data_IF_599552286097
#
_entry.id   IF_599552286097
#
_cell.length_a   1.000
_cell.length_b   1.000
_cell.length_c   1.000
_cell.angle_alpha   90.00
_cell.angle_beta   90.00
_cell.angle_gamma   90.00
#
_symmetry.space_group_name_H-M   'P 1'
#
loop_
_entity.id
_entity.type
_entity.pdbx_description
1 polymer ?
#
# COMPACT_ATOMS: atom_id res chain seq x y z
N UNK A 1 -5.36 11.79 -19.08
CA UNK A 1 -4.53 10.16 -18.60
C UNK A 1 -3.18 10.33 -20.28
N UNK A 2 -3.61 11.15 -21.30
CA UNK A 2 -2.52 10.77 -22.02
C UNK A 2 -1.30 10.76 -22.10
N UNK A 3 -0.56 11.30 -21.32
CA UNK A 3 0.87 11.06 -20.68
C UNK A 3 1.37 10.35 -19.33
N UNK A 4 0.70 10.51 -18.99
CA UNK A 4 0.40 9.55 -16.86
C UNK A 4 0.70 7.97 -17.16
N UNK A 5 1.91 7.70 -17.00
CA UNK A 5 2.78 6.29 -17.17
C UNK A 5 2.58 5.37 -16.09
N UNK A 6 1.48 6.05 -15.29
CA UNK A 6 1.24 5.08 -13.82
C UNK A 6 0.66 3.69 -14.07
N UNK A 7 -0.48 3.51 -14.89
CA UNK A 7 -0.87 2.41 -15.31
C UNK A 7 0.10 1.33 -16.07
N UNK A 8 0.93 2.19 -16.36
CA UNK A 8 2.60 0.75 -17.15
C UNK A 8 3.61 0.39 -16.12
N UNK A 9 3.43 1.55 -14.99
CA UNK A 9 4.26 1.64 -14.52
C UNK A 9 4.46 0.99 -12.49
N UNK A 10 3.00 1.38 -11.97
CA UNK A 10 2.87 1.31 -11.33
C UNK A 10 1.96 -0.60 -10.84
N UNK A 11 2.77 -0.84 -9.79
CA UNK A 11 2.54 -2.38 -9.14
C UNK A 11 3.03 -2.39 -7.84
N UNK A 12 1.91 -3.26 -6.70
CA UNK A 12 2.46 -3.39 -6.35
C UNK A 12 4.03 -3.42 -5.40
N UNK A 13 4.62 -4.31 -6.06
CA UNK A 13 6.52 -4.71 -6.46
C UNK A 13 6.99 -3.42 -6.33
N UNK A 14 6.52 -2.15 -7.33
CA UNK A 14 7.47 -1.27 -7.46
C UNK A 14 7.01 -0.15 -6.54
N UNK A 15 5.85 0.15 -5.67
CA UNK A 15 5.86 0.62 -4.12
C UNK A 15 6.15 -0.50 -3.27
N UNK A 16 6.47 -1.94 -2.84
CA UNK A 16 7.24 -2.36 -1.78
C UNK A 16 8.88 -2.05 -2.17
N UNK A 17 8.78 -2.26 -3.27
CA UNK A 17 10.29 -1.56 -3.14
C UNK A 17 10.76 -0.55 -3.02
N UNK A 18 10.04 0.63 -3.47
CA UNK A 18 10.00 2.34 -3.65
C UNK A 18 9.94 2.88 -1.76
N UNK A 19 9.07 1.81 -1.07
CA UNK A 19 8.79 2.30 0.46
C UNK A 19 9.51 1.20 1.17
N UNK A 20 10.99 0.63 0.77
CA UNK A 20 11.38 -0.13 1.28
C UNK A 20 12.29 0.59 3.00
N UNK A 21 12.95 1.29 1.75
CA UNK A 21 13.90 2.38 2.41
C UNK A 21 13.18 3.36 2.98
N UNK A 22 12.05 3.71 3.15
CA UNK A 22 11.27 5.24 2.80
C UNK A 22 11.09 5.49 4.18
N UNK A 23 11.56 6.99 4.73
CA UNK A 23 10.79 7.80 5.54
C UNK A 23 9.70 8.22 5.46
N UNK A 24 9.33 8.09 4.55
CA UNK A 24 7.37 8.59 4.07
C UNK A 24 6.34 8.02 5.15
N UNK A 25 6.83 6.80 5.85
CA UNK A 25 6.07 6.41 6.69
C UNK A 25 6.28 7.18 8.06
N UNK A 26 6.64 8.10 8.27
CA UNK A 26 6.40 8.83 9.62
C UNK A 26 5.74 10.42 8.93
N UNK A 27 5.34 10.35 7.85
CA UNK A 27 4.53 11.63 7.14
C UNK A 27 3.09 11.25 6.80
N UNK A 28 2.51 9.95 7.09
CA UNK A 28 1.57 9.31 6.81
C UNK A 28 0.67 8.87 7.59
N UNK A 29 -0.51 9.14 8.28
CA UNK A 29 -0.81 8.06 9.28
C UNK A 29 -1.77 7.26 8.20
N UNK A 30 -1.15 5.97 8.95
CA UNK A 30 -1.73 4.48 8.50
C UNK A 30 -2.92 4.96 8.90
N UNK A 31 -4.22 4.84 8.26
CA UNK A 31 -5.54 4.16 8.99
C UNK A 31 -5.80 2.69 8.65
N UNK A 32 -6.03 2.37 9.60
CA UNK A 32 -6.34 0.84 10.18
C UNK A 32 -8.28 0.54 9.88
N UNK A 33 -8.03 0.49 8.66
CA UNK A 33 -9.93 -0.11 8.68
C UNK A 33 -9.95 -1.64 7.98
N UNK A 34 -10.50 -2.26 9.19
CA UNK A 34 -10.87 -3.60 8.93
C UNK A 34 -9.57 -4.63 8.20
N UNK A 35 -9.02 -4.15 9.25
CA UNK A 35 -7.31 -4.48 8.65
C UNK A 35 -6.52 -5.03 9.75
N UNK A 36 -5.76 -6.02 9.84
CA UNK A 36 -4.63 -6.05 10.92
C UNK A 36 -3.43 -5.08 10.64
N UNK A 37 -2.95 -4.59 9.80
CA UNK A 37 -2.06 -3.91 9.48
C UNK A 37 -2.19 -2.46 10.56
N UNK A 38 -1.06 -2.45 10.58
CA UNK A 38 -0.58 -1.55 11.57
C UNK A 38 0.17 0.10 10.53
N UNK A 39 1.12 -0.27 9.61
CA UNK A 39 1.77 0.28 8.70
C UNK A 39 1.60 0.14 7.45
N UNK A 40 2.01 1.11 6.99
CA UNK A 40 2.46 0.41 5.10
C UNK A 40 3.64 -0.38 4.85
N UNK A 41 4.34 -0.65 5.79
CA UNK A 41 5.42 -1.64 5.69
C UNK A 41 4.87 -2.51 6.18
N UNK A 42 3.68 -3.07 7.17
CA UNK A 42 3.49 -4.66 7.38
C UNK A 42 2.78 -4.85 5.75
N UNK A 43 2.05 -3.71 4.96
CA UNK A 43 1.13 -4.12 3.82
C UNK A 43 2.03 -4.61 3.31
N UNK A 44 3.29 -4.00 2.73
CA UNK A 44 4.24 -4.68 1.71
C UNK A 44 4.69 -5.70 2.14
N UNK A 45 4.63 -6.23 2.89
CA UNK A 45 4.91 -7.54 3.64
C UNK A 45 3.88 -8.83 3.49
N UNK A 46 2.65 -8.75 2.55
CA UNK A 46 1.82 -9.34 2.31
C UNK A 46 2.52 -10.44 1.41
N UNK A 47 1.89 -11.36 1.21
CA UNK A 47 2.14 -12.30 0.06
C UNK A 47 1.54 -11.64 -1.21
N UNK A 48 2.08 -12.69 -2.28
CA UNK A 48 1.65 -11.96 -3.92
C UNK A 48 0.43 -12.29 -4.12
N UNK A 49 -0.04 -13.37 -4.04
CA UNK A 49 -1.51 -13.95 -3.64
C UNK A 49 -2.11 -12.88 -2.99
N UNK A 50 -2.24 -12.49 -1.89
CA UNK A 50 -2.91 -11.26 -0.90
C UNK A 50 -2.92 -10.28 -1.46
N UNK A 51 -1.71 -9.46 -1.93
CA UNK A 51 -1.63 -8.48 -2.72
C UNK A 51 -2.44 -8.81 -4.17
N UNK A 52 -2.68 -9.57 -4.56
CA UNK A 52 -3.55 -9.68 -5.58
C UNK A 52 -4.95 -10.09 -5.62
N UNK A 53 -5.83 -9.76 -4.05
CA UNK A 53 -6.88 -10.34 -4.23
C UNK A 53 -7.28 -11.78 -4.63
N UNK A 54 -6.19 -12.68 -4.97
CA UNK A 54 -6.88 -14.51 -5.29
C UNK A 54 -7.66 -14.85 -4.22
N UNK A 55 -8.49 -15.56 -5.01
CA UNK A 55 -9.58 -16.12 -4.22
C UNK A 55 -8.82 -16.75 -2.76
N UNK A 56 -9.39 -16.90 -2.04
CA UNK A 56 -9.41 -17.46 -0.52
C UNK A 56 -8.22 -16.89 0.60
N UNK A 57 -7.82 -15.91 -0.55
CA UNK A 57 -6.92 -14.31 1.01
C UNK A 57 -7.90 -13.34 1.08
N UNK A 58 -7.33 -12.92 2.60
CA UNK A 58 -8.01 -12.09 3.20
C UNK A 58 -8.58 -10.40 2.87
N UNK A 59 -9.09 -10.22 2.35
CA UNK A 59 -9.81 -8.71 1.76
C UNK A 59 -8.76 -7.68 2.63
N UNK A 60 -8.26 -6.91 1.96
CA UNK A 60 -7.71 -5.48 2.32
C UNK A 60 -7.62 -4.40 1.85
N UNK A 61 -7.54 -3.25 3.01
CA UNK A 61 -7.45 -2.06 2.28
C UNK A 61 -6.23 -1.27 3.24
N UNK A 62 -6.13 -0.14 2.26
CA UNK A 62 -4.94 0.92 2.53
C UNK A 62 -5.55 2.66 2.69
N UNK A 63 -5.67 2.89 3.73
CA UNK A 63 -6.04 4.74 3.36
C UNK A 63 -5.08 5.21 4.37
N UNK A 64 -4.40 6.39 3.72
CA UNK A 64 -3.57 7.73 4.09
C UNK A 64 -4.46 8.79 4.96
N UNK A 65 -4.49 9.21 5.79
CA UNK A 65 -4.98 10.41 6.06
C UNK A 65 -4.13 11.36 6.20
N UNK A 66 -4.30 12.61 5.95
CA UNK A 66 -3.71 13.63 6.13
C UNK A 66 -4.75 14.63 7.29
N UNK A 67 -3.57 14.78 7.97
CA UNK A 67 -3.99 15.63 9.29
C UNK A 67 -3.95 16.86 8.81
N UNK A 68 -5.47 17.00 8.46
CA UNK A 68 -5.79 18.76 8.45
C UNK A 68 -6.02 19.00 10.13
N UNK A 69 -5.19 19.94 9.88
CA UNK A 69 -5.63 20.90 11.68
C UNK A 69 -7.34 21.35 11.65
#
# INVERSE_FOLDING_TARGET
MKNWTAPSVFSFEFFRELYSDSTAQDQCQFFPYQTEFRSLWEVFQMSIERSRLTDGTDPWYIGCKHNRF
#
